data_IF_398688977379
#
_entry.id   IF_398688977379
#
_cell.length_a   1.000
_cell.length_b   1.000
_cell.length_c   1.000
_cell.angle_alpha   90.00
_cell.angle_beta   90.00
_cell.angle_gamma   90.00
#
_symmetry.space_group_name_H-M   'P 1'
#
loop_
_entity.id
_entity.type
_entity.pdbx_description
1 polymer ?
#
# COMPACT_ATOMS: atom_id res chain seq x y z
N UNK A 1 -8.77 -21.22 38.50
CA UNK A 1 -9.99 -21.04 37.65
C UNK A 1 -11.31 -21.28 37.87
N UNK A 2 -11.34 -20.92 39.08
CA UNK A 2 -12.91 -20.65 39.94
C UNK A 2 -13.50 -19.37 39.43
N UNK A 3 -14.66 -19.45 38.87
CA UNK A 3 -15.58 -18.23 38.75
C UNK A 3 -15.84 -18.10 37.16
N UNK A 4 -15.14 -18.18 36.47
CA UNK A 4 -15.52 -17.94 34.60
C UNK A 4 -16.75 -18.92 34.14
N UNK A 5 -17.11 -18.51 33.65
CA UNK A 5 -18.58 -19.17 32.77
C UNK A 5 -17.47 -20.48 32.18
N UNK A 6 -18.42 -21.87 31.48
CA UNK A 6 -17.80 -23.06 30.69
C UNK A 6 -17.98 -21.90 29.41
N UNK A 7 -18.78 -21.34 28.99
CA UNK A 7 -18.90 -20.78 27.80
C UNK A 7 -18.29 -20.27 27.01
N UNK A 8 -17.01 -19.44 27.94
CA UNK A 8 -15.64 -18.96 28.05
C UNK A 8 -14.67 -20.06 27.11
N UNK A 9 -14.90 -21.29 27.42
CA UNK A 9 -14.20 -22.60 27.00
C UNK A 9 -14.69 -23.25 26.13
N UNK A 10 -16.05 -23.24 26.53
CA UNK A 10 -16.97 -24.47 25.46
C UNK A 10 -18.14 -23.80 24.86
N UNK A 11 -17.82 -22.92 24.41
CA UNK A 11 -19.23 -22.17 23.80
C UNK A 11 -20.46 -23.12 23.39
N UNK A 12 -21.56 -23.29 23.54
CA UNK A 12 -22.70 -24.34 23.00
C UNK A 12 -23.49 -23.53 22.01
N UNK A 13 -23.45 -23.80 20.76
CA UNK A 13 -24.05 -22.94 19.96
C UNK A 13 -25.28 -24.23 18.74
N UNK A 14 -25.74 -23.58 18.20
CA UNK A 14 -26.71 -24.50 16.98
C UNK A 14 -25.78 -24.76 15.97
N UNK A 15 -25.99 -25.46 14.77
CA UNK A 15 -25.03 -26.20 14.00
C UNK A 15 -25.38 -25.02 12.94
N UNK A 16 -26.28 -23.95 13.02
CA UNK A 16 -26.45 -23.03 11.99
C UNK A 16 -25.73 -21.88 12.75
N UNK A 17 -25.00 -21.71 13.88
CA UNK A 17 -24.20 -20.75 14.07
C UNK A 17 -23.11 -21.00 14.25
N UNK A 18 -22.06 -19.40 14.40
CA UNK A 18 -20.72 -19.72 14.83
C UNK A 18 -20.47 -18.75 16.00
N UNK A 19 -19.61 -19.20 17.22
CA UNK A 19 -19.63 -18.46 17.93
C UNK A 19 -18.11 -17.81 18.00
N UNK A 20 -18.02 -16.63 18.45
CA UNK A 20 -16.80 -16.13 19.00
C UNK A 20 -16.77 -15.66 20.36
N UNK A 21 -15.43 -16.29 20.85
CA UNK A 21 -15.08 -15.80 22.07
C UNK A 21 -14.02 -14.56 22.73
N UNK A 22 -14.71 -13.64 22.74
CA UNK A 22 -13.57 -12.36 22.63
C UNK A 22 -13.54 -12.01 23.88
N UNK A 23 -11.79 -11.78 24.78
CA UNK A 23 -11.67 -11.30 25.75
C UNK A 23 -10.44 -10.39 25.58
N UNK A 24 -11.12 -9.17 26.06
CA UNK A 24 -10.45 -7.80 26.92
C UNK A 24 -9.50 -7.83 28.58
N UNK A 25 -8.66 -7.28 28.63
CA UNK A 25 -7.91 -7.06 29.93
C UNK A 25 -7.50 -6.01 29.88
N UNK A 26 -7.46 -5.16 30.85
CA UNK A 26 -6.77 -4.02 31.00
C UNK A 26 -6.66 -3.46 32.45
N UNK A 27 -6.45 -2.34 32.94
CA UNK A 27 -6.48 -1.48 34.41
C UNK A 27 -8.26 -1.34 34.50
N UNK A 28 -8.74 -0.71 33.11
CA UNK A 28 -9.99 -0.30 33.03
C UNK A 28 -11.40 -1.04 32.53
N UNK A 29 -12.47 -1.55 33.20
CA UNK A 29 -13.81 -2.10 32.21
C UNK A 29 -13.99 -1.21 31.21
N UNK A 30 -13.77 -0.30 30.65
CA UNK A 30 -14.20 0.18 29.18
C UNK A 30 -12.95 0.01 28.23
N UNK A 31 -11.60 0.06 28.53
CA UNK A 31 -10.89 -0.83 27.99
C UNK A 31 -10.84 -2.25 27.30
N UNK A 32 -10.97 -2.72 28.92
CA UNK A 32 -11.22 -4.18 28.54
C UNK A 32 -11.90 -4.45 27.70
N UNK A 33 -13.48 -3.83 27.70
CA UNK A 33 -14.72 -4.14 26.89
C UNK A 33 -14.02 -3.80 25.42
N UNK A 34 -13.53 -2.64 25.10
CA UNK A 34 -13.02 -2.38 23.44
C UNK A 34 -12.30 -3.10 23.18
N UNK A 35 -10.88 -4.17 24.22
CA UNK A 35 -10.29 -4.72 23.41
C UNK A 35 -11.22 -6.18 23.63
N UNK A 36 -12.19 -6.51 24.06
CA UNK A 36 -12.88 -8.37 23.95
C UNK A 36 -14.06 -7.58 22.65
N UNK A 37 -14.42 -6.55 22.17
CA UNK A 37 -14.67 -6.72 21.02
C UNK A 37 -13.90 -6.11 19.52
N UNK A 38 -12.33 -5.79 19.94
CA UNK A 38 -11.50 -6.09 18.85
C UNK A 38 -11.13 -7.73 18.87
N UNK A 39 -11.46 -8.28 20.52
CA UNK A 39 -10.93 -9.86 19.80
C UNK A 39 -12.25 -10.49 19.26
N UNK A 40 -12.84 -10.37 19.44
CA UNK A 40 -14.16 -10.70 18.46
C UNK A 40 -14.08 -10.53 17.40
N UNK A 41 -13.97 -9.18 17.01
CA UNK A 41 -13.58 -8.54 15.60
C UNK A 41 -12.49 -9.66 14.70
N UNK A 42 -11.12 -9.59 15.68
CA UNK A 42 -9.97 -10.22 14.96
C UNK A 42 -10.19 -12.02 14.99
N UNK A 43 -11.11 -12.87 15.59
CA UNK A 43 -11.19 -14.08 15.49
C UNK A 43 -12.44 -14.31 14.09
N UNK A 44 -13.23 -13.07 14.04
CA UNK A 44 -14.22 -13.00 12.81
C UNK A 44 -13.29 -12.60 11.12
N UNK A 45 -12.49 -11.61 11.39
CA UNK A 45 -11.84 -11.45 10.34
C UNK A 45 -10.42 -13.08 10.06
N UNK A 46 -10.31 -14.12 10.81
CA UNK A 46 -9.38 -14.66 10.89
C UNK A 46 -10.64 -15.92 9.74
N UNK A 47 -11.88 -15.97 10.93
CA UNK A 47 -12.88 -16.65 9.93
C UNK A 47 -13.21 -16.84 8.49
N UNK A 48 -13.49 -15.05 8.12
CA UNK A 48 -13.75 -14.56 6.81
C UNK A 48 -12.21 -14.73 5.83
N UNK A 49 -11.26 -14.42 6.18
CA UNK A 49 -10.01 -14.35 5.40
C UNK A 49 -10.11 -12.39 5.05
N UNK A 50 -10.74 -12.33 5.57
CA UNK A 50 -10.44 -10.33 5.51
C UNK A 50 -10.38 -9.43 6.86
N UNK A 51 -10.09 -8.51 6.96
CA UNK A 51 -9.89 -7.96 8.33
C UNK A 51 -10.89 -7.05 7.79
N UNK A 52 -11.87 -6.84 9.01
CA UNK A 52 -13.38 -6.60 9.28
C UNK A 52 -13.51 -5.03 10.38
N UNK A 53 -12.15 -5.45 11.18
CA UNK A 53 -11.96 -4.45 12.16
C UNK A 53 -12.23 -3.08 12.47
N UNK A 54 -11.99 -2.76 11.29
CA UNK A 54 -12.24 -0.95 11.38
C UNK A 54 -13.49 -0.65 10.77
N UNK A 55 -14.31 -1.38 10.05
CA UNK A 55 -15.06 -1.74 9.58
C UNK A 55 -16.59 -1.69 10.37
N UNK A 56 -16.38 -2.33 11.32
CA UNK A 56 -17.54 -3.18 12.44
C UNK A 56 -16.82 -2.56 13.77
N UNK A 57 -16.10 -1.94 14.31
CA UNK A 57 -15.75 -1.82 15.76
C UNK A 57 -16.80 -0.92 16.57
N UNK A 58 -16.98 0.47 15.69
CA UNK A 58 -18.61 1.21 15.60
C UNK A 58 -19.52 0.52 16.09
N UNK A 59 -19.62 -0.13 15.03
CA UNK A 59 -21.21 -0.48 14.68
C UNK A 59 -21.36 -1.88 16.19
N UNK A 60 -20.60 -2.90 15.97
CA UNK A 60 -20.19 -3.73 17.57
C UNK A 60 -19.97 -3.15 18.68
N UNK A 61 -19.42 -2.44 18.60
CA UNK A 61 -19.42 -1.71 20.10
C UNK A 61 -20.65 -0.75 21.20
N UNK A 62 -21.26 -0.31 20.03
CA UNK A 62 -22.59 0.60 19.73
C UNK A 62 -23.64 0.14 20.20
N UNK A 63 -24.23 -1.20 19.42
CA UNK A 63 -25.19 -1.98 19.16
C UNK A 63 -25.10 -3.65 19.67
N UNK A 64 -23.86 -3.78 20.30
CA UNK A 64 -23.50 -5.16 20.38
C UNK A 64 -23.70 -6.09 19.46
N UNK A 65 -23.74 -5.65 17.84
CA UNK A 65 -24.77 -6.68 16.92
C UNK A 65 -23.82 -6.11 15.75
N UNK A 66 -23.68 -6.67 14.67
CA UNK A 66 -23.24 -6.64 13.21
C UNK A 66 -24.55 -7.05 12.21
N UNK A 67 -25.07 -6.10 11.90
CA UNK A 67 -26.27 -7.05 11.11
C UNK A 67 -25.80 -7.25 9.81
N UNK A 68 -24.79 -7.14 8.92
CA UNK A 68 -24.28 -7.77 7.72
C UNK A 68 -24.02 -9.28 8.16
N UNK A 69 -23.45 -9.60 9.08
CA UNK A 69 -23.13 -10.46 9.28
C UNK A 69 -24.20 -11.30 10.47
N UNK A 70 -25.55 -10.78 10.58
CA UNK A 70 -26.30 -11.37 11.77
C UNK A 70 -25.41 -11.93 13.17
N UNK A 71 -24.78 -11.16 13.19
CA UNK A 71 -23.24 -11.21 14.34
C UNK A 71 -24.50 -10.34 15.81
N UNK A 72 -24.23 -10.84 17.28
CA UNK A 72 -24.66 -10.70 18.14
C UNK A 72 -24.05 -11.19 19.41
N UNK A 73 -23.65 -10.32 20.23
CA UNK A 73 -23.11 -10.97 21.66
C UNK A 73 -24.30 -11.13 22.38
N UNK A 74 -24.20 -12.26 22.83
CA UNK A 74 -25.23 -13.02 23.49
C UNK A 74 -25.13 -13.23 24.95
N UNK A 75 -24.19 -12.95 25.49
CA UNK A 75 -23.27 -13.13 26.74
C UNK A 75 -22.49 -12.23 27.28
N UNK A 76 -22.42 -12.13 28.32
CA UNK A 76 -21.01 -10.92 29.04
C UNK A 76 -20.72 -11.70 30.19
N UNK A 77 -19.42 -11.48 30.24
CA UNK A 77 -18.54 -11.98 31.98
C UNK A 77 -17.70 -10.97 32.11
N UNK A 78 -18.05 -10.07 33.43
CA UNK A 78 -16.70 -8.86 34.11
C UNK A 78 -15.99 -9.95 35.17
N UNK A 79 -14.69 -9.97 34.96
CA UNK A 79 -13.75 -10.52 36.47
C UNK A 79 -13.01 -9.68 36.93
N UNK A 80 -13.40 -8.45 38.07
CA UNK A 80 -12.16 -7.98 38.58
C UNK A 80 -11.13 -8.68 39.55
N UNK A 81 -10.08 -8.48 39.09
CA UNK A 81 -8.62 -8.67 39.94
C UNK A 81 -8.52 -7.22 40.69
N UNK A 82 -7.28 -7.50 41.09
CA UNK A 82 -6.35 -6.30 41.84
C UNK A 82 -6.43 -5.41 41.41
N UNK A 83 -5.51 -5.77 39.86
CA UNK A 83 -4.62 -4.44 38.90
C UNK A 83 -5.18 -5.19 37.51
N UNK A 84 -6.61 -5.41 37.29
CA UNK A 84 -6.86 -6.32 36.01
C UNK A 84 -8.59 -6.19 36.23
N UNK A 85 -9.03 -5.47 34.88
CA UNK A 85 -10.30 -6.11 34.98
C UNK A 85 -10.17 -7.04 33.54
N UNK A 86 -10.42 -8.48 33.49
CA UNK A 86 -11.20 -8.57 32.24
C UNK A 86 -13.07 -8.53 31.99
N UNK A 87 -12.64 -8.32 30.52
CA UNK A 87 -14.12 -8.77 29.75
C UNK A 87 -14.09 -9.85 28.72
N UNK A 88 -15.28 -10.62 29.06
CA UNK A 88 -15.19 -11.59 28.02
C UNK A 88 -16.80 -11.61 27.43
N UNK A 89 -16.76 -11.65 26.12
CA UNK A 89 -17.77 -11.65 25.01
C UNK A 89 -18.03 -12.87 24.60
N UNK A 90 -19.61 -13.13 24.65
CA UNK A 90 -20.35 -14.27 23.31
C UNK A 90 -20.93 -14.05 22.46
N UNK A 91 -20.32 -13.85 20.91
CA UNK A 91 -20.73 -13.25 19.73
C UNK A 91 -21.26 -14.76 19.09
N UNK A 92 -22.22 -14.87 18.62
CA UNK A 92 -23.32 -15.57 17.62
C UNK A 92 -23.54 -15.08 16.55
N UNK A 93 -23.39 -15.90 15.50
CA UNK A 93 -23.28 -15.05 14.36
C UNK A 93 -23.46 -16.82 13.41
N UNK A 94 -24.62 -15.82 12.03
CA UNK A 94 -25.20 -16.76 11.40
C UNK A 94 -23.98 -17.48 10.37
N UNK A 95 -24.13 -18.97 10.47
CA UNK A 95 -23.36 -19.36 9.62
C UNK A 95 -23.26 -19.60 8.18
N UNK A 96 -24.01 -19.23 7.52
CA UNK A 96 -24.51 -19.61 6.24
C UNK A 96 -24.47 -17.58 5.75
N UNK A 97 -24.21 -16.94 6.34
CA UNK A 97 -24.06 -15.44 6.16
C UNK A 97 -22.76 -15.58 6.19
N UNK A 98 -21.38 -15.92 6.95
CA UNK A 98 -20.32 -15.86 7.15
C UNK A 98 -19.79 -16.99 5.98
N UNK A 99 -19.94 -17.95 5.28
CA UNK A 99 -19.47 -18.59 4.28
C UNK A 99 -20.31 -18.07 3.63
N UNK A 100 -20.88 -18.05 3.25
CA UNK A 100 -21.26 -16.66 1.93
C UNK A 100 -20.07 -15.86 2.12
N UNK A 101 -20.01 -14.70 2.86
CA UNK A 101 -18.72 -13.82 2.93
C UNK A 101 -17.56 -14.44 2.63
N UNK A 102 -17.05 -15.52 3.06
CA UNK A 102 -15.87 -16.13 3.30
C UNK A 102 -15.31 -16.75 1.79
N UNK A 103 -16.38 -17.42 1.04
CA UNK A 103 -16.53 -17.22 -0.62
C UNK A 103 -16.43 -16.25 -1.20
N UNK A 104 -16.95 -15.21 -1.05
CA UNK A 104 -16.69 -13.62 -1.75
C UNK A 104 -15.06 -13.17 -1.60
N UNK A 105 -14.49 -13.17 -0.29
CA UNK A 105 -13.54 -13.25 0.17
C UNK A 105 -12.30 -13.87 -0.86
N UNK A 106 -12.76 -15.04 -0.64
CA UNK A 106 -11.67 -16.16 -1.22
C UNK A 106 -11.71 -16.18 -2.98
N UNK A 107 -12.74 -15.57 -3.42
CA UNK A 107 -12.70 -15.25 -4.91
C UNK A 107 -11.98 -13.94 -5.20
N UNK A 108 -11.89 -12.62 -4.85
CA UNK A 108 -11.61 -11.57 -4.65
C UNK A 108 -10.07 -11.46 -4.05
N UNK A 109 -9.89 -12.76 -3.19
CA UNK A 109 -8.36 -12.78 -3.27
C UNK A 109 -7.51 -13.44 -4.47
N UNK A 110 -8.21 -14.40 -5.13
CA UNK A 110 -7.66 -15.22 -6.44
C UNK A 110 -7.92 -14.17 -7.14
N UNK A 111 -8.93 -13.08 -7.34
CA UNK A 111 -8.73 -12.25 -8.37
C UNK A 111 -7.39 -10.92 -8.29
N UNK A 112 -6.91 -10.72 -7.35
CA UNK A 112 -5.93 -9.89 -6.52
C UNK A 112 -4.71 -10.26 -6.87
N UNK A 113 -4.59 -11.99 -6.78
CA UNK A 113 -3.27 -12.98 -7.14
C UNK A 113 -2.97 -12.62 -8.34
N UNK A 114 -4.21 -12.82 -9.49
CA UNK A 114 -4.08 -13.48 -11.18
C UNK A 114 -3.65 -11.88 -11.30
N UNK A 115 -3.80 -10.76 -10.36
CA UNK A 115 -3.28 -9.38 -10.96
C UNK A 115 -2.26 -9.02 -10.46
N UNK A 116 -2.17 -9.33 -9.67
CA UNK A 116 -0.52 -9.44 -9.16
C UNK A 116 0.83 -10.24 -10.21
N UNK A 117 0.26 -11.35 -10.40
CA UNK A 117 1.00 -11.90 -11.92
C UNK A 117 1.05 -11.72 -12.65
N UNK A 118 -0.33 -10.99 -13.48
CA UNK A 118 0.11 -10.79 -14.64
C UNK A 118 0.83 -9.08 -14.29
N UNK A 119 1.07 -8.07 -13.37
CA UNK A 119 1.45 -7.29 -13.29
C UNK A 119 3.39 -7.79 -13.41
N UNK A 120 3.30 -9.05 -12.45
CA UNK A 120 4.69 -9.60 -13.21
C UNK A 120 5.15 -9.62 -13.93
N UNK A 121 4.75 -10.44 -15.25
CA UNK A 121 4.68 -10.51 -16.55
C UNK A 121 4.61 -9.28 -17.51
N UNK A 122 3.80 -7.94 -17.17
CA UNK A 122 4.21 -6.86 -17.51
C UNK A 122 5.23 -5.92 -17.31
N UNK A 123 5.63 -6.07 -16.16
CA UNK A 123 7.07 -6.03 -15.63
C UNK A 123 8.02 -6.21 -16.40
N UNK A 124 8.33 -7.75 -16.03
CA UNK A 124 9.30 -8.73 -16.93
C UNK A 124 9.24 -8.24 -18.11
N UNK A 125 8.05 -7.76 -18.98
CA UNK A 125 7.96 -7.78 -20.36
C UNK A 125 8.93 -6.18 -20.45
N UNK A 126 8.21 -5.07 -20.00
CA UNK A 126 8.73 -4.15 -19.85
C UNK A 126 10.10 -3.68 -19.37
N UNK A 127 10.75 -4.21 -18.64
CA UNK A 127 12.14 -4.36 -18.07
C UNK A 127 12.73 -5.17 -19.53
N UNK A 128 12.42 -5.43 -20.67
CA UNK A 128 13.38 -6.53 -21.56
C UNK A 128 13.16 -5.45 -22.75
N UNK A 129 12.23 -4.66 -22.56
CA UNK A 129 12.21 -3.59 -23.55
C UNK A 129 12.28 -2.30 -23.62
N UNK A 130 13.82 -2.48 -22.01
CA UNK A 130 14.11 -0.97 -21.79
C UNK A 130 12.85 -0.09 -20.81
N UNK A 131 12.17 -0.48 -21.10
CA UNK A 131 10.81 0.36 -20.36
C UNK A 131 11.01 0.29 -18.68
N UNK A 132 12.10 0.91 -17.94
CA UNK A 132 12.80 0.48 -16.83
C UNK A 132 11.59 1.25 -15.91
N UNK A 133 11.39 2.35 -15.76
CA UNK A 133 10.29 2.63 -15.36
C UNK A 133 8.79 1.98 -15.38
N UNK A 134 8.20 1.65 -16.43
CA UNK A 134 7.20 1.43 -17.08
C UNK A 134 6.89 -0.41 -15.91
N UNK A 135 8.05 -0.65 -15.69
CA UNK A 135 8.38 -1.86 -15.19
C UNK A 135 8.71 -1.37 -13.64
N UNK A 136 8.98 -0.49 -13.03
CA UNK A 136 8.92 -0.34 -11.51
C UNK A 136 7.68 0.15 -11.44
N UNK A 137 6.97 0.93 -12.41
CA UNK A 137 5.55 1.26 -12.03
C UNK A 137 4.77 -0.11 -12.16
N UNK A 138 4.88 -1.29 -12.96
CA UNK A 138 4.09 -2.41 -12.65
C UNK A 138 3.99 -3.36 -11.44
N UNK A 139 5.77 -3.39 -10.65
CA UNK A 139 6.17 -3.72 -9.47
C UNK A 139 5.58 -2.92 -8.42
N UNK A 140 5.38 -1.89 -8.38
CA UNK A 140 4.85 -0.91 -7.47
C UNK A 140 3.20 -1.13 -7.17
N UNK A 141 2.77 -1.57 -8.32
CA UNK A 141 1.11 -1.78 -8.29
C UNK A 141 1.41 -3.23 -7.67
N UNK A 142 2.00 -4.33 -7.73
CA UNK A 142 2.30 -5.25 -7.26
C UNK A 142 2.42 -5.23 -5.80
N UNK A 143 3.45 -4.03 -5.29
CA UNK A 143 3.57 -3.57 -3.77
C UNK A 143 1.99 -3.08 -3.08
N UNK A 144 1.45 -2.48 -3.76
CA UNK A 144 -0.22 -1.53 -3.40
C UNK A 144 -1.49 -2.64 -3.32
N UNK A 145 -1.16 -3.86 -4.38
CA UNK A 145 -1.96 -4.83 -3.91
C UNK A 145 -2.55 -5.60 -3.05
N UNK A 146 -0.15 -6.33 -2.61
CA UNK A 146 0.04 -6.82 -1.47
C UNK A 146 -0.27 -6.48 -0.31
N UNK A 147 -0.22 -4.98 -0.35
CA UNK A 147 -0.37 -4.35 1.17
C UNK A 147 -1.37 -3.93 1.72
N UNK A 148 -2.73 -4.50 0.77
CA UNK A 148 -4.11 -4.59 0.84
C UNK A 148 -4.59 -5.60 1.15
N UNK A 149 -3.86 -7.04 1.28
CA UNK A 149 -4.27 -8.20 1.14
C UNK A 149 -4.39 -8.36 2.78
N UNK A 150 -5.35 -8.90 3.57
CA UNK A 150 -5.33 -9.07 5.22
C UNK A 150 -4.19 -10.40 5.60
N UNK A 151 -3.95 -10.03 6.99
CA UNK A 151 -3.19 -11.13 7.45
C UNK A 151 -2.05 -11.36 6.86
N UNK A 152 -1.42 -10.72 6.97
CA UNK A 152 0.00 -10.28 6.16
C UNK A 152 0.14 -11.84 4.77
N UNK A 153 -0.95 -11.98 4.28
CA UNK A 153 -0.93 -13.16 3.15
C UNK A 153 -0.12 -12.25 1.85
N UNK A 154 -0.27 -11.09 1.58
CA UNK A 154 0.88 -9.98 1.27
C UNK A 154 2.04 -9.87 1.02
N UNK A 155 2.83 -9.81 2.53
CA UNK A 155 4.12 -9.66 3.30
C UNK A 155 5.02 -9.73 2.51
N UNK A 156 5.11 -11.16 1.40
CA UNK A 156 6.17 -11.89 1.29
C UNK A 156 6.20 -11.25 -0.15
N UNK A 157 4.60 -10.98 -1.11
CA UNK A 157 4.95 -10.47 -2.10
C UNK A 157 5.16 -8.91 -2.17
N UNK A 158 5.02 -8.10 -1.37
CA UNK A 158 5.48 -7.26 -1.06
C UNK A 158 6.54 -6.51 -1.42
N UNK A 159 7.47 -7.62 -0.11
CA UNK A 159 8.87 -7.36 -0.20
C UNK A 159 9.78 -7.90 -1.82
N UNK A 160 9.25 -9.00 -2.08
CA UNK A 160 9.65 -9.72 -3.42
C UNK A 160 9.73 -8.30 -4.34
N UNK A 161 8.44 -7.53 -4.46
CA UNK A 161 8.13 -6.99 -5.54
C UNK A 161 8.86 -5.53 -5.13
N UNK A 162 9.12 -4.84 -3.85
CA UNK A 162 9.73 -3.58 -3.64
C UNK A 162 11.19 -4.55 -4.08
N UNK A 163 12.19 -5.85 -3.36
CA UNK A 163 13.13 -5.99 -4.03
C UNK A 163 13.12 -5.97 -5.48
N UNK A 164 12.73 -6.15 -6.26
CA UNK A 164 12.85 -6.10 -7.68
C UNK A 164 12.80 -4.92 -7.90
N UNK A 165 12.16 -3.62 -7.31
CA UNK A 165 12.05 -2.18 -7.76
C UNK A 165 13.44 -1.59 -7.50
N UNK A 166 13.99 -1.80 -6.58
CA UNK A 166 15.32 -1.43 -5.63
C UNK A 166 16.38 -1.25 -6.94
N UNK A 167 16.72 -2.72 -7.36
CA UNK A 167 18.17 -2.83 -8.21
C UNK A 167 17.92 -2.53 -10.29
N UNK A 168 16.35 -2.03 -10.37
CA UNK A 168 16.35 -1.02 -11.64
C UNK A 168 16.44 0.13 -11.24
N UNK A 169 16.41 1.06 -10.49
CA UNK A 169 16.62 2.07 -9.95
C UNK A 169 17.72 2.37 -9.41
N UNK A 170 18.74 1.33 -9.13
CA UNK A 170 20.23 2.11 -8.08
C UNK A 170 20.65 1.66 -10.00
N UNK A 171 20.62 0.85 -10.85
CA UNK A 171 21.56 0.61 -12.07
C UNK A 171 20.90 2.23 -13.02
N UNK A 172 19.99 2.49 -12.39
CA UNK A 172 19.60 4.08 -13.46
C UNK A 172 20.78 5.16 -12.80
N UNK A 173 21.44 5.46 -14.63
CA UNK A 173 22.40 6.70 -14.93
C UNK A 173 21.88 7.86 -15.69
N UNK A 174 21.70 8.77 -15.00
CA UNK A 174 21.42 10.48 -15.76
C UNK A 174 22.75 10.60 -15.93
N UNK A 175 23.31 11.01 -17.21
CA UNK A 175 24.22 12.11 -18.33
C UNK A 175 23.78 13.08 -18.44
N UNK A 176 24.05 13.85 -18.28
CA UNK A 176 24.06 15.08 -19.27
C UNK A 176 25.39 15.74 -19.96
N UNK A 177 24.85 15.77 -21.89
CA UNK A 177 26.34 16.77 -22.11
C UNK A 177 27.07 17.99 -22.03
N UNK A 178 27.67 18.16 -22.44
CA UNK A 178 28.19 19.93 -22.12
C UNK A 178 27.47 20.60 -23.00
N UNK A 179 26.34 21.36 -22.65
CA UNK A 179 25.30 22.08 -23.46
C UNK A 179 26.00 23.10 -24.11
N UNK A 180 25.37 23.87 -25.19
CA UNK A 180 26.25 25.02 -26.34
C UNK A 180 25.58 26.38 -25.02
N UNK A 181 27.01 27.21 -24.74
CA UNK A 181 26.95 28.20 -24.26
C UNK A 181 26.31 29.46 -25.17
N UNK A 182 25.91 29.44 -26.86
CA UNK A 182 25.36 29.94 -27.21
C UNK A 182 23.56 29.64 -27.19
N UNK A 183 23.65 28.81 -26.72
CA UNK A 183 21.78 28.31 -26.95
C UNK A 183 21.56 27.54 -25.07
N UNK A 184 20.78 27.87 -24.98
CA UNK A 184 20.07 27.68 -23.69
C UNK A 184 19.72 26.29 -23.87
N UNK A 185 20.67 25.23 -23.93
CA UNK A 185 19.96 23.92 -24.33
C UNK A 185 21.38 22.88 -23.91
N UNK A 186 20.71 21.92 -23.40
CA UNK A 186 21.23 20.25 -23.32
C UNK A 186 20.50 19.54 -23.55
N UNK A 187 21.62 17.96 -24.05
CA UNK A 187 21.37 16.80 -24.00
C UNK A 187 20.98 15.85 -22.83
N UNK A 188 19.96 15.65 -22.33
CA UNK A 188 20.49 14.42 -21.13
C UNK A 188 20.40 12.66 -22.05
N UNK A 189 20.64 11.91 -21.29
CA UNK A 189 20.82 10.59 -21.65
C UNK A 189 20.40 9.68 -20.46
N UNK A 190 19.62 8.77 -20.24
CA UNK A 190 19.31 7.97 -19.02
C UNK A 190 19.72 6.04 -19.51
N UNK A 191 20.52 5.60 -18.94
CA UNK A 191 21.00 4.47 -19.36
C UNK A 191 20.95 3.68 -18.06
N UNK A 192 20.96 2.36 -18.04
CA UNK A 192 20.94 0.90 -17.06
C UNK A 192 22.88 0.75 -17.05
N UNK A 193 23.18 1.66 -15.90
CA UNK A 193 24.62 2.12 -15.87
C UNK A 193 25.51 2.80 -16.27
N UNK A 194 26.93 3.13 -16.15
CA UNK A 194 27.80 4.19 -16.59
C UNK A 194 28.60 3.80 -17.64
N UNK A 195 28.12 2.36 -18.65
CA UNK A 195 29.12 1.89 -19.76
C UNK A 195 28.41 2.48 -20.97
N UNK A 196 29.38 2.85 -21.67
CA UNK A 196 29.49 2.99 -22.98
C UNK A 196 27.95 2.83 -24.01
N UNK A 197 27.86 0.82 -23.81
CA UNK A 197 27.17 0.05 -24.23
C UNK A 197 25.94 -0.57 -23.10
N UNK A 198 25.94 0.39 -21.86
CA UNK A 198 24.74 0.33 -21.37
C UNK A 198 23.12 0.59 -21.95
N UNK A 199 22.46 -0.27 -21.72
CA UNK A 199 21.10 -0.22 -22.40
C UNK A 199 20.74 1.20 -22.01
N UNK A 200 19.94 1.65 -23.28
CA UNK A 200 19.06 3.09 -22.79
C UNK A 200 17.78 2.79 -22.08
N UNK A 201 17.82 3.55 -21.45
CA UNK A 201 16.17 3.79 -20.97
C UNK A 201 15.46 4.14 -21.47
N UNK A 202 14.24 4.01 -22.32
CA UNK A 202 13.08 4.42 -23.33
C UNK A 202 11.92 5.06 -22.41
N UNK A 203 11.18 5.99 -23.03
CA UNK A 203 9.79 6.29 -22.54
C UNK A 203 9.65 6.74 -20.78
N UNK A 204 10.76 7.10 -19.98
CA UNK A 204 10.92 7.62 -18.58
C UNK A 204 10.43 8.97 -18.83
N UNK A 205 9.61 8.92 -18.13
CA UNK A 205 9.40 10.50 -17.85
C UNK A 205 10.17 11.50 -16.69
N UNK A 206 11.14 12.51 -17.02
CA UNK A 206 11.78 13.05 -16.60
C UNK A 206 11.19 14.93 -16.16
N UNK A 207 11.13 15.17 -15.15
CA UNK A 207 11.48 16.75 -14.76
C UNK A 207 12.65 17.40 -14.64
N UNK A 208 12.64 18.28 -15.02
CA UNK A 208 13.77 19.31 -14.99
C UNK A 208 13.00 20.62 -14.28
N UNK A 209 13.29 21.17 -13.24
CA UNK A 209 13.41 22.06 -12.57
C UNK A 209 14.85 23.35 -12.42
N UNK A 210 14.45 24.23 -13.04
CA UNK A 210 15.33 25.27 -13.10
C UNK A 210 14.75 26.50 -12.32
N UNK A 211 15.44 27.76 -12.29
CA UNK A 211 15.32 28.96 -11.50
C UNK A 211 15.01 29.92 -12.50
N UNK A 212 14.06 30.68 -11.99
CA UNK A 212 13.97 31.81 -13.54
C UNK A 212 13.35 33.18 -12.33
N UNK A 213 13.07 34.50 -12.90
CA UNK A 213 12.92 35.80 -12.04
C UNK A 213 11.59 35.87 -12.70
N UNK A 214 10.90 36.73 -11.74
CA UNK A 214 9.16 36.84 -11.88
C UNK A 214 9.49 38.66 -12.48
N UNK A 215 8.50 38.92 -12.84
CA UNK A 215 8.90 40.36 -13.24
C UNK A 215 9.18 41.48 -12.35
N UNK A 216 9.26 41.29 -10.93
CA UNK A 216 9.36 41.95 -10.00
C UNK A 216 10.79 41.52 -10.01
N UNK A 217 11.56 40.79 -10.34
CA UNK A 217 13.24 40.41 -10.39
C UNK A 217 13.17 39.47 -9.32
N UNK A 218 12.18 39.00 -9.12
CA UNK A 218 12.30 37.72 -7.26
C UNK A 218 12.15 36.42 -7.97
N UNK A 219 13.02 35.42 -7.19
CA UNK A 219 13.21 34.63 -7.86
C UNK A 219 12.22 33.30 -7.73
N UNK A 220 12.27 32.52 -8.50
CA UNK A 220 10.84 31.00 -8.42
C UNK A 220 11.47 30.09 -9.50
N UNK A 221 10.73 28.90 -8.77
CA UNK A 221 11.44 27.65 -9.44
C UNK A 221 10.45 27.32 -10.80
N UNK A 222 11.33 27.07 -11.77
CA UNK A 222 10.68 26.93 -12.67
C UNK A 222 10.47 25.09 -13.24
N UNK A 223 9.92 24.61 -14.22
CA UNK A 223 9.83 23.11 -14.36
C UNK A 223 9.26 22.47 -15.95
N UNK A 224 9.93 21.72 -16.24
CA UNK A 224 9.30 21.27 -17.57
C UNK A 224 9.43 19.48 -17.22
N UNK A 225 8.63 19.46 -18.11
CA UNK A 225 8.15 17.87 -18.10
C UNK A 225 8.60 17.12 -19.68
N UNK A 226 9.62 15.88 -19.73
CA UNK A 226 10.47 15.43 -20.87
C UNK A 226 9.73 13.76 -20.20
N UNK A 227 10.19 13.23 -22.37
CA UNK A 227 10.00 11.75 -22.11
C UNK A 227 11.31 11.41 -22.80
N UNK A 228 11.89 10.50 -22.08
CA UNK A 228 12.97 9.66 -22.90
C UNK A 228 12.54 9.11 -24.26
N UNK A 229 13.59 9.64 -25.58
CA UNK A 229 12.76 8.95 -26.87
C UNK A 229 13.62 7.34 -26.89
N UNK A 230 13.78 6.66 -28.23
CA UNK A 230 13.83 5.90 -28.24
C UNK A 230 15.69 5.29 -27.95
N UNK A 231 16.58 6.36 -27.95
CA UNK A 231 17.81 6.64 -27.73
C UNK A 231 18.42 6.81 -26.11
N UNK A 232 16.99 6.71 -25.52
CA UNK A 232 17.32 7.07 -23.86
C UNK A 232 17.63 8.72 -23.50
N UNK A 233 17.02 9.20 -24.36
CA UNK A 233 17.37 10.62 -24.77
C UNK A 233 16.57 11.79 -24.79
N UNK A 234 16.80 13.03 -24.45
CA UNK A 234 15.55 14.08 -24.02
C UNK A 234 16.84 15.24 -24.19
N UNK A 235 16.32 16.40 -25.03
CA UNK A 235 16.72 17.62 -25.59
C UNK A 235 16.21 18.64 -24.22
N UNK A 236 16.96 19.05 -23.43
CA UNK A 236 16.30 20.40 -22.58
C UNK A 236 16.44 21.34 -23.21
N UNK A 237 15.43 22.37 -23.48
CA UNK A 237 15.27 23.65 -24.35
C UNK A 237 14.37 24.31 -23.19
N UNK A 238 14.76 25.63 -22.92
CA UNK A 238 13.57 26.45 -22.11
C UNK A 238 13.39 27.47 -22.96
N UNK A 239 12.29 27.86 -23.49
CA UNK A 239 11.79 29.18 -23.98
C UNK A 239 11.36 30.61 -22.68
N UNK A 240 11.62 30.21 -21.66
CA UNK A 240 11.47 31.38 -20.56
C UNK A 240 12.29 32.23 -20.79
N UNK A 241 12.50 33.49 -21.35
CA UNK A 241 12.75 34.21 -21.10
C UNK A 241 13.76 35.47 -19.97
N UNK A 242 13.12 34.59 -18.79
CA UNK A 242 13.57 35.13 -17.06
C UNK A 242 13.92 34.22 -16.86
N UNK A 243 14.83 33.17 -17.03
CA UNK A 243 15.85 32.28 -16.44
C UNK A 243 16.90 32.61 -16.51
N UNK A 244 17.67 32.90 -15.12
CA UNK A 244 18.68 32.88 -14.22
C UNK A 244 20.32 32.93 -15.20
N UNK A 245 20.82 33.57 -15.81
CA UNK A 245 22.15 33.13 -16.20
C UNK A 245 23.07 32.18 -15.59
N UNK A 246 23.28 32.35 -14.42
CA UNK A 246 23.70 31.03 -13.30
C UNK A 246 23.27 30.53 -12.78
N UNK A 247 22.73 29.29 -12.59
CA UNK A 247 22.26 28.39 -11.38
C UNK A 247 22.17 27.42 -12.01
N UNK A 248 21.21 26.29 -11.03
CA UNK A 248 21.60 24.78 -11.12
C UNK A 248 20.00 23.66 -11.82
N UNK A 249 20.36 23.12 -12.90
CA UNK A 249 19.73 22.71 -13.50
C UNK A 249 19.41 21.17 -13.03
N UNK A 250 18.71 20.71 -11.86
CA UNK A 250 17.93 20.02 -11.58
C UNK A 250 17.18 18.92 -12.22
N UNK A 251 17.49 17.48 -12.68
CA UNK A 251 16.92 16.45 -13.12
C UNK A 251 16.32 15.55 -12.04
N UNK A 252 15.31 15.10 -12.37
CA UNK A 252 14.88 13.62 -11.88
C UNK A 252 13.76 13.17 -11.96
N UNK A 253 13.45 12.19 -12.45
CA UNK A 253 12.59 10.47 -12.36
C UNK A 253 11.60 11.36 -11.99
N UNK A 254 10.06 11.18 -12.46
CA UNK A 254 8.93 11.64 -11.44
C UNK A 254 8.55 10.39 -11.61
N UNK A 255 8.23 9.64 -10.29
CA UNK A 255 7.80 8.73 -10.06
C UNK A 255 7.01 9.70 -8.78
N UNK A 256 6.49 11.03 -8.27
CA UNK A 256 5.67 10.93 -7.08
C UNK A 256 4.47 10.26 -7.13
N UNK A 257 3.91 10.69 -8.41
CA UNK A 257 2.24 9.99 -8.31
C UNK A 257 2.20 8.08 -7.96
N UNK A 258 3.31 7.56 -8.25
CA UNK A 258 3.62 6.58 -7.89
C UNK A 258 4.25 6.35 -6.48
N UNK A 259 4.53 7.23 -5.52
CA UNK A 259 5.24 7.08 -4.19
C UNK A 259 3.67 7.19 -3.62
N UNK A 260 2.61 8.35 -3.54
CA UNK A 260 1.71 8.59 -2.90
C UNK A 260 1.16 7.61 -2.43
N UNK A 261 1.21 6.09 -2.68
CA UNK A 261 0.69 5.61 -1.80
C UNK A 261 1.38 4.21 -0.86
N UNK A 262 2.86 4.34 -1.27
CA UNK A 262 3.69 3.70 0.02
C UNK A 262 3.65 4.59 1.41
#
# INVERSE_FOLDING_TARGET
MEGVPVWVYEPQVSRTQIAFVGKGTATNENRARVLSYESVLSQLSVYIGEDVTGRHIAELSSRNAIESYRLKVTQEFVKVSENAVDVFFLAIADSAVLEKARTESEVQLLEKQQEMDRLSDLGAKAFRENKDIVAVKQYLGIAKIASSLPVDRGAKRYEESIARIRPILQALNLSVSVGDPSLPTTEATLRRGTRTLSPRVVEAPITVRTTARNGMGEPYADSQRFVTDSNGQFIYSTNNPSLVGQGDLVLYIDLEAELEFL
#
